data_IF_965070304876
#
_entry.id   IF_965070304876
#
_cell.length_a   1.000
_cell.length_b   1.000
_cell.length_c   1.000
_cell.angle_alpha   90.00
_cell.angle_beta   90.00
_cell.angle_gamma   90.00
#
_symmetry.space_group_name_H-M   'P 1'
#
loop_
_entity.id
_entity.type
_entity.pdbx_description
1 polymer ?
#
# COMPACT_ATOMS: atom_id res chain seq x y z
N UNK A 1 20.23 -13.51 41.75
CA UNK A 1 20.51 -12.42 40.87
C UNK A 1 20.34 -12.85 39.44
N UNK A 2 18.96 -12.41 38.66
CA UNK A 2 19.01 -12.93 37.55
C UNK A 2 19.36 -12.41 36.58
N UNK A 3 20.82 -13.38 35.31
CA UNK A 3 21.17 -12.97 34.12
C UNK A 3 20.05 -12.18 33.02
N UNK A 4 19.51 -11.36 33.20
CA UNK A 4 18.90 -10.80 32.11
C UNK A 4 19.74 -10.64 30.64
N UNK A 5 19.16 -11.31 30.23
CA UNK A 5 19.90 -11.69 28.63
C UNK A 5 19.67 -10.52 27.66
N UNK A 6 20.65 -9.91 27.43
CA UNK A 6 21.28 -9.06 26.10
C UNK A 6 19.88 -8.02 25.78
N UNK A 7 20.49 -7.00 26.79
CA UNK A 7 19.83 -5.12 26.19
C UNK A 7 19.83 -4.92 24.92
N UNK A 8 20.11 -6.00 23.90
CA UNK A 8 20.70 -5.35 22.46
C UNK A 8 19.49 -5.46 21.52
N UNK A 9 18.71 -6.07 21.57
CA UNK A 9 17.67 -5.76 20.54
C UNK A 9 16.02 -5.73 21.22
N UNK A 10 15.85 -4.46 20.73
CA UNK A 10 14.53 -3.63 20.81
C UNK A 10 13.31 -4.87 20.08
N UNK A 11 12.95 -5.28 20.51
CA UNK A 11 12.21 -6.93 20.00
C UNK A 11 10.64 -6.16 19.85
N UNK A 12 10.20 -4.92 20.71
CA UNK A 12 9.31 -3.96 20.48
C UNK A 12 8.96 -2.88 19.50
N UNK A 13 10.20 -2.31 19.31
CA UNK A 13 10.50 -1.36 18.53
C UNK A 13 10.48 -2.39 17.39
N UNK A 14 11.11 -2.91 16.99
CA UNK A 14 11.01 -3.95 15.87
C UNK A 14 9.61 -4.93 15.15
N UNK A 15 8.76 -5.20 16.56
CA UNK A 15 7.91 -5.54 16.13
C UNK A 15 6.49 -4.34 15.56
N UNK A 16 6.74 -3.35 16.39
CA UNK A 16 5.72 -1.82 16.01
C UNK A 16 6.16 -1.67 14.35
N UNK A 17 6.96 -1.61 14.37
CA UNK A 17 7.93 -1.36 12.16
C UNK A 17 7.30 -2.62 11.55
N UNK A 18 7.17 -3.60 11.93
CA UNK A 18 6.72 -4.67 11.41
C UNK A 18 5.05 -4.75 10.93
N UNK A 19 4.50 -4.37 12.29
CA UNK A 19 2.91 -4.15 12.29
C UNK A 19 2.73 -2.33 11.49
N UNK A 20 3.36 -1.58 11.25
CA UNK A 20 2.97 -0.59 10.53
C UNK A 20 3.10 -1.06 9.28
N UNK A 21 4.63 -1.41 8.75
CA UNK A 21 4.26 -2.06 7.98
C UNK A 21 3.09 -3.34 6.97
N UNK A 22 3.07 -4.10 7.90
CA UNK A 22 1.72 -4.78 7.56
C UNK A 22 0.22 -3.87 7.43
N UNK A 23 0.20 -3.14 8.25
CA UNK A 23 -1.12 -1.82 8.19
C UNK A 23 -1.40 -1.18 6.95
N UNK A 24 0.34 -0.71 6.40
CA UNK A 24 0.43 0.14 5.22
C UNK A 24 0.24 -1.11 3.82
N UNK A 25 0.45 -1.82 3.81
CA UNK A 25 0.26 -3.25 3.04
C UNK A 25 -1.60 -3.88 2.44
N UNK A 26 -1.96 -3.65 4.03
CA UNK A 26 -3.13 -4.14 4.01
C UNK A 26 -4.21 -2.82 3.91
N UNK A 27 -4.13 -1.50 4.65
CA UNK A 27 -4.56 -0.67 3.40
C UNK A 27 -4.70 -0.90 1.81
N UNK A 28 -3.58 -0.64 1.20
CA UNK A 28 -2.92 -0.46 -0.02
C UNK A 28 -3.95 -1.37 -0.83
N UNK A 29 -3.71 -3.00 -0.44
CA UNK A 29 -4.96 -3.91 -0.87
C UNK A 29 -5.75 -3.58 -0.80
N UNK A 30 -6.53 -3.06 0.24
CA UNK A 30 -7.68 -3.24 0.73
C UNK A 30 -8.37 -2.09 -0.46
N UNK A 31 -7.46 -0.57 -0.72
CA UNK A 31 -8.01 -0.17 -1.77
C UNK A 31 -8.38 -0.46 -3.30
N UNK A 32 -6.96 -0.92 -3.51
CA UNK A 32 -6.89 -1.85 -4.79
C UNK A 32 -7.77 -2.67 -5.23
N UNK A 33 -8.20 -3.57 -4.10
CA UNK A 33 -9.60 -4.61 -3.98
C UNK A 33 -10.71 -4.08 -4.39
N UNK A 34 -11.05 -2.85 -3.77
CA UNK A 34 -12.25 -1.99 -3.87
C UNK A 34 -12.40 -1.26 -5.00
N UNK A 35 -11.17 -0.85 -5.66
CA UNK A 35 -11.17 0.15 -6.71
C UNK A 35 -11.61 -1.14 -7.98
N UNK A 36 -10.73 -2.23 -8.17
CA UNK A 36 -11.36 -3.21 -9.21
C UNK A 36 -12.32 -3.89 -8.97
N UNK A 37 -12.51 -3.80 -7.88
CA UNK A 37 -14.98 -4.75 -7.54
C UNK A 37 -15.43 -3.73 -8.12
N UNK A 38 -15.10 -2.42 -7.99
CA UNK A 38 -16.10 -1.19 -8.23
C UNK A 38 -15.86 -1.15 -9.64
N UNK A 39 -14.42 -0.85 -10.45
CA UNK A 39 -15.11 -1.60 -11.75
C UNK A 39 -15.77 -2.50 -12.50
N UNK A 40 -15.50 -3.99 -11.65
CA UNK A 40 -16.63 -5.33 -12.22
C UNK A 40 -17.79 -4.91 -12.25
N UNK A 41 -17.87 -4.38 -11.29
CA UNK A 41 -19.78 -3.61 -10.78
C UNK A 41 -20.57 -2.74 -11.91
N UNK A 42 -19.51 -1.77 -12.00
CA UNK A 42 -19.12 -0.60 -13.07
C UNK A 42 -19.80 -1.28 -14.22
N UNK A 43 -18.83 -2.14 -15.00
CA UNK A 43 -18.99 -2.80 -16.16
C UNK A 43 -19.86 -3.75 -16.19
N UNK A 44 -20.19 -4.31 -15.38
CA UNK A 44 -21.41 -5.46 -15.59
C UNK A 44 -22.89 -4.87 -15.43
N UNK A 45 -23.01 -3.81 -14.83
CA UNK A 45 -24.32 -4.08 -13.87
C UNK A 45 -24.70 -2.81 -14.23
N UNK A 46 -24.11 -1.81 -15.20
CA UNK A 46 -24.29 -0.40 -15.33
C UNK A 46 -24.05 0.15 -16.86
N UNK A 47 -25.09 0.13 -17.45
CA UNK A 47 -25.10 0.41 -18.75
C UNK A 47 -24.64 1.98 -19.02
N UNK A 48 -24.33 2.95 -17.79
CA UNK A 48 -23.17 4.11 -17.70
C UNK A 48 -22.02 3.71 -18.32
N UNK A 49 -21.43 2.40 -18.56
CA UNK A 49 -20.25 2.38 -19.34
C UNK A 49 -20.14 2.38 -20.64
N UNK A 50 -21.48 1.72 -21.36
CA UNK A 50 -21.63 2.25 -22.53
C UNK A 50 -21.71 3.58 -23.09
N UNK A 51 -22.24 4.89 -22.23
CA UNK A 51 -22.15 6.11 -22.80
C UNK A 51 -20.80 6.39 -23.61
N UNK A 52 -20.92 6.95 -24.53
CA UNK A 52 -19.68 7.98 -25.35
C UNK A 52 -19.41 9.08 -24.36
N UNK A 53 -18.69 9.37 -24.19
CA UNK A 53 -18.72 10.56 -23.75
C UNK A 53 -17.93 11.53 -24.60
N UNK A 54 -17.42 11.61 -25.50
CA UNK A 54 -16.86 12.50 -26.65
C UNK A 54 -16.46 11.18 -27.67
N UNK A 55 -16.75 11.46 -29.24
CA UNK A 55 -16.43 10.48 -30.15
C UNK A 55 -16.14 9.89 -29.66
N UNK A 56 -16.24 8.78 -29.45
CA UNK A 56 -15.69 7.35 -29.23
C UNK A 56 -15.28 6.74 -28.25
N UNK A 57 -14.65 8.06 -27.23
CA UNK A 57 -14.32 7.81 -25.71
C UNK A 57 -15.56 6.97 -24.98
N UNK A 58 -15.43 5.91 -24.42
CA UNK A 58 -16.22 5.93 -23.87
C UNK A 58 -16.28 5.57 -21.61
N UNK A 59 -16.81 6.22 -21.06
CA UNK A 59 -16.52 6.36 -19.38
C UNK A 59 -15.78 5.35 -18.73
N UNK A 60 -15.53 3.99 -19.50
CA UNK A 60 -14.16 2.96 -19.10
C UNK A 60 -13.18 3.84 -19.39
N UNK A 61 -12.67 4.31 -20.47
CA UNK A 61 -12.06 4.62 -21.02
C UNK A 61 -11.44 5.59 -19.38
N UNK A 62 -12.21 6.83 -19.31
CA UNK A 62 -12.03 7.37 -18.02
C UNK A 62 -11.51 6.47 -16.49
N UNK A 63 -12.30 5.73 -16.23
CA UNK A 63 -12.08 4.78 -15.43
C UNK A 63 -10.95 4.24 -15.05
N UNK A 64 -10.61 3.58 -16.60
CA UNK A 64 -9.43 2.89 -16.18
C UNK A 64 -8.09 3.72 -16.67
N UNK A 65 -7.86 5.09 -17.22
CA UNK A 65 -7.01 6.07 -17.05
C UNK A 65 -7.16 6.44 -15.19
N UNK A 66 -8.54 6.48 -14.29
CA UNK A 66 -8.10 7.04 -12.83
C UNK A 66 -7.53 5.39 -12.04
N UNK A 67 -8.07 4.54 -12.69
CA UNK A 67 -7.37 3.79 -12.14
C UNK A 67 -5.68 3.17 -12.21
N UNK A 68 -5.47 3.99 -13.36
CA UNK A 68 -3.64 3.83 -13.72
C UNK A 68 -2.97 4.36 -12.87
N UNK A 69 -3.60 5.90 -12.30
CA UNK A 69 -3.03 6.64 -12.01
C UNK A 69 -3.29 6.38 -10.24
N UNK A 70 -3.98 5.84 -9.81
CA UNK A 70 -4.57 5.31 -8.79
C UNK A 70 -3.38 4.65 -7.97
N UNK A 71 -3.01 3.34 -8.87
CA UNK A 71 -1.89 2.22 -8.82
C UNK A 71 -0.43 3.18 -8.99
N UNK A 72 -0.44 3.95 -9.82
CA UNK A 72 1.16 4.82 -9.79
C UNK A 72 0.88 5.43 -8.52
N UNK A 73 -0.20 5.71 -8.21
CA UNK A 73 0.14 6.62 -6.57
C UNK A 73 0.05 6.02 -5.55
N UNK A 74 -0.44 4.87 -5.32
CA UNK A 74 -0.45 3.43 -4.15
C UNK A 74 0.46 3.39 -4.33
N UNK A 75 1.52 2.54 -5.86
CA UNK A 75 3.08 2.13 -5.65
C UNK A 75 4.22 3.38 -4.99
N UNK A 76 3.80 4.64 -5.62
CA UNK A 76 4.79 5.30 -5.54
C UNK A 76 4.68 6.16 -3.52
N UNK A 77 3.37 6.04 -3.15
CA UNK A 77 3.48 6.03 -1.60
C UNK A 77 4.10 5.14 -1.02
N UNK A 78 3.68 3.94 -1.35
CA UNK A 78 4.17 2.74 -0.69
C UNK A 78 5.82 2.96 -0.46
N UNK A 79 6.80 2.94 -1.96
CA UNK A 79 7.81 3.22 -1.60
C UNK A 79 8.30 4.12 -1.21
N UNK A 80 7.56 5.18 -1.03
CA UNK A 80 8.27 5.98 0.24
C UNK A 80 8.11 5.75 1.29
N UNK A 81 6.74 5.27 1.63
CA UNK A 81 6.28 4.75 3.29
C UNK A 81 7.55 3.74 3.73
N UNK A 82 7.55 2.35 2.59
CA UNK A 82 8.68 1.42 2.78
C UNK A 82 9.52 2.01 2.93
N UNK A 83 10.62 2.85 2.40
CA UNK A 83 11.89 3.53 2.24
C UNK A 83 12.43 4.28 3.87
N UNK A 84 11.14 4.59 4.45
CA UNK A 84 10.84 5.37 5.67
C UNK A 84 11.27 4.34 6.92
N UNK A 85 10.66 3.03 6.59
CA UNK A 85 10.43 1.62 7.42
C UNK A 85 11.95 1.68 7.74
N UNK A 86 12.08 0.99 6.36
CA UNK A 86 13.44 0.34 6.21
C UNK A 86 14.55 0.85 7.15
N UNK A 87 14.82 2.32 6.91
CA UNK A 87 15.54 3.09 7.61
C UNK A 87 15.80 3.09 8.73
N UNK A 88 14.41 3.48 9.50
CA UNK A 88 14.26 2.85 10.90
C UNK A 88 14.90 2.19 10.95
N UNK A 89 14.43 0.24 10.21
CA UNK A 89 15.35 -0.74 11.10
C UNK A 89 16.81 -0.88 11.21
N UNK A 90 17.29 0.22 9.89
CA UNK A 90 18.42 -0.32 9.88
C UNK A 90 19.62 0.77 10.90
N UNK A 91 18.99 1.98 11.22
CA UNK A 91 19.63 2.52 12.44
C UNK A 91 19.40 1.47 14.12
N UNK A 92 18.37 0.97 13.97
CA UNK A 92 18.12 -0.12 15.32
C UNK A 92 19.42 -1.78 14.94
N UNK A 93 19.42 -1.63 14.07
CA UNK A 93 20.38 -2.51 13.46
C UNK A 93 21.70 -2.35 13.73
N UNK A 94 22.35 -1.66 13.04
CA UNK A 94 23.34 -0.88 13.63
C UNK A 94 23.62 -0.26 15.27
N UNK A 95 22.58 -0.03 16.04
CA UNK A 95 23.03 0.01 17.97
C UNK A 95 23.12 -1.61 17.67
N UNK A 96 22.59 -2.56 17.30
CA UNK A 96 22.99 -3.70 17.98
C UNK A 96 24.57 -4.10 17.41
N UNK A 97 24.87 -3.95 16.42
CA UNK A 97 25.79 -4.08 15.96
C UNK A 97 27.64 -3.72 16.25
N UNK A 98 27.04 -2.46 17.08
CA UNK A 98 28.33 -1.72 17.75
C UNK A 98 28.50 -1.84 19.35
#
# INVERSE_FOLDING_TARGET
MSSTPADGFDLKAYEELAAARRRLVTLLVGITVVAYWTQQLLTNFTSVMDGEVVSGLSVAYLYAFCLFFLVVGLTTYYRRRIAQIEAAYRHIQDEVRS
#
